data_IF_845102582947
#
_entry.id   IF_845102582947
#
_cell.length_a   1.000
_cell.length_b   1.000
_cell.length_c   1.000
_cell.angle_alpha   90.00
_cell.angle_beta   90.00
_cell.angle_gamma   90.00
#
_symmetry.space_group_name_H-M   'P 1'
#
loop_
_entity.id
_entity.type
_entity.pdbx_description
1 polymer ?
#
# COMPACT_ATOMS: atom_id res chain seq x y z
N UNK A 1 -27.23 -16.65 8.49
CA UNK A 1 -26.25 -17.40 7.85
C UNK A 1 -25.19 -16.95 7.71
N UNK A 2 -24.14 -17.05 9.24
CA UNK A 2 -22.70 -16.30 9.18
C UNK A 2 -21.67 -16.40 8.13
N UNK A 3 -21.11 -15.38 7.55
CA UNK A 3 -19.86 -15.27 6.55
C UNK A 3 -18.43 -16.18 6.63
N UNK A 4 -18.17 -17.25 6.24
CA UNK A 4 -16.91 -17.75 6.39
C UNK A 4 -16.13 -17.70 5.19
N UNK A 5 -14.73 -16.70 5.27
CA UNK A 5 -13.99 -16.75 4.49
C UNK A 5 -13.20 -17.57 4.19
N UNK A 6 -13.79 -17.96 2.50
CA UNK A 6 -13.10 -19.23 2.18
C UNK A 6 -12.21 -18.75 0.94
N UNK A 7 -12.40 -17.38 0.84
CA UNK A 7 -11.99 -16.84 -0.53
C UNK A 7 -9.97 -17.71 -0.64
N UNK A 8 -9.64 -17.59 -2.00
CA UNK A 8 -8.37 -18.65 -2.30
C UNK A 8 -7.13 -17.21 -2.39
N UNK A 9 -6.00 -17.18 -1.14
CA UNK A 9 -5.06 -15.99 -1.73
C UNK A 9 -4.88 -15.82 -3.18
N UNK A 10 -4.65 -17.22 -3.89
CA UNK A 10 -3.99 -17.08 -5.29
C UNK A 10 -5.64 -16.36 -6.33
N UNK A 11 -5.01 -15.26 -7.12
CA UNK A 11 -6.02 -15.09 -8.45
C UNK A 11 -6.23 -16.02 -9.11
N UNK A 12 -5.06 -16.26 -9.61
CA UNK A 12 -4.88 -17.28 -10.90
C UNK A 12 -3.12 -17.75 -11.22
N UNK A 13 -2.90 -18.74 -11.68
CA UNK A 13 -1.65 -19.22 -11.84
C UNK A 13 -1.32 -19.37 -13.46
N UNK A 14 -0.11 -18.68 -13.40
CA UNK A 14 0.36 -18.60 -14.45
C UNK A 14 1.75 -19.83 -15.06
N UNK A 15 1.32 -20.66 -15.57
CA UNK A 15 2.59 -22.34 -15.45
C UNK A 15 2.73 -22.03 -14.24
N UNK A 16 3.59 -22.54 -13.71
CA UNK A 16 3.90 -22.62 -12.41
C UNK A 16 4.09 -21.75 -11.13
N UNK A 17 3.66 -20.29 -11.84
CA UNK A 17 3.74 -19.51 -10.57
C UNK A 17 2.52 -18.76 -10.44
N UNK A 18 2.15 -18.89 -9.37
CA UNK A 18 0.75 -18.42 -8.44
C UNK A 18 0.99 -17.02 -8.09
N UNK A 19 -0.10 -16.18 -8.77
CA UNK A 19 -0.46 -14.77 -8.81
C UNK A 19 -0.98 -14.65 -7.61
N UNK A 20 -1.27 -14.05 -6.47
CA UNK A 20 -1.94 -13.70 -5.62
C UNK A 20 -2.40 -12.44 -5.71
N UNK A 21 -3.78 -12.20 -4.91
CA UNK A 21 -4.41 -11.31 -5.26
C UNK A 21 -3.76 -9.69 -4.00
N UNK A 22 -3.14 -10.29 -3.24
CA UNK A 22 -1.81 -9.02 -2.54
C UNK A 22 -0.88 -8.42 -3.37
N UNK A 23 -0.69 -9.27 -4.57
CA UNK A 23 0.41 -9.00 -5.97
C UNK A 23 -0.60 -8.05 -6.48
N UNK A 24 -1.51 -7.78 -6.90
CA UNK A 24 -2.14 -7.62 -8.09
C UNK A 24 -3.03 -5.99 -7.14
N UNK A 25 -3.17 -6.15 -5.83
CA UNK A 25 -3.41 -4.87 -5.04
C UNK A 25 -2.18 -4.03 -5.29
N UNK A 26 -1.25 -4.47 -5.07
CA UNK A 26 -0.17 -3.05 -5.14
C UNK A 26 0.32 -2.79 -6.90
N UNK A 27 -0.24 -3.66 -7.57
CA UNK A 27 0.09 -3.06 -9.34
C UNK A 27 -1.29 -2.03 -9.20
N UNK A 28 -2.55 -2.60 -8.95
CA UNK A 28 -3.49 -1.74 -9.19
C UNK A 28 -3.61 -0.72 -8.33
N UNK A 29 -2.94 -0.51 -7.09
CA UNK A 29 -2.82 1.15 -6.61
C UNK A 29 -2.03 1.88 -6.83
N UNK A 30 -1.04 0.87 -7.25
CA UNK A 30 0.44 2.00 -8.11
C UNK A 30 -0.52 2.66 -9.15
N UNK A 31 -0.96 1.86 -10.23
CA UNK A 31 -1.55 1.85 -11.34
C UNK A 31 -2.52 3.07 -11.69
N UNK A 32 -3.63 2.59 -10.67
CA UNK A 32 -4.79 3.51 -10.45
C UNK A 32 -4.13 5.24 -9.35
N UNK A 33 -3.25 4.86 -8.78
CA UNK A 33 -3.11 6.16 -7.73
C UNK A 33 -1.80 7.36 -9.16
N UNK A 34 -1.15 6.83 -9.86
CA UNK A 34 -0.56 6.62 -10.63
C UNK A 34 -1.67 7.70 -11.97
N UNK A 35 -2.26 7.00 -12.51
CA UNK A 35 -3.39 7.66 -13.59
C UNK A 35 -4.51 8.46 -13.04
N UNK A 36 -4.57 8.83 -11.42
CA UNK A 36 -5.26 9.30 -10.74
C UNK A 36 -4.29 10.82 -10.89
N UNK A 37 -3.28 10.73 -10.17
CA UNK A 37 -2.35 12.03 -10.45
C UNK A 37 -2.77 12.96 -11.36
N UNK A 38 -2.04 11.68 -12.40
CA UNK A 38 -1.51 12.44 -14.07
C UNK A 38 -2.78 12.89 -14.51
N UNK A 39 -3.77 12.63 -14.32
CA UNK A 39 -4.96 13.33 -15.06
C UNK A 39 -6.14 13.79 -14.19
N UNK A 40 -5.56 13.78 -12.61
CA UNK A 40 -6.66 14.88 -12.15
C UNK A 40 -6.56 15.55 -11.29
N UNK A 41 -4.92 15.50 -10.80
CA UNK A 41 -4.12 16.08 -10.02
C UNK A 41 -3.13 17.34 -10.68
N UNK A 42 -2.49 16.90 -11.33
CA UNK A 42 -1.73 17.38 -11.90
C UNK A 42 -1.89 18.19 -13.67
N UNK A 43 -1.89 19.28 -12.93
CA UNK A 43 -2.39 20.44 -14.14
C UNK A 43 -1.16 21.23 -15.23
N UNK A 44 -0.17 20.86 -14.60
CA UNK A 44 1.42 21.36 -15.17
C UNK A 44 2.06 20.50 -15.65
N UNK A 45 2.05 20.88 -17.30
CA UNK A 45 3.10 19.82 -18.10
C UNK A 45 4.60 19.67 -17.55
N UNK A 46 5.18 20.37 -16.69
CA UNK A 46 6.77 20.13 -16.44
C UNK A 46 6.69 18.90 -15.22
N UNK A 47 5.54 18.88 -14.45
CA UNK A 47 5.25 18.41 -13.42
C UNK A 47 4.82 17.08 -13.60
N UNK A 48 3.80 16.94 -14.46
CA UNK A 48 3.52 15.65 -15.09
C UNK A 48 4.71 15.23 -15.49
N UNK A 49 5.65 15.90 -16.75
CA UNK A 49 6.50 14.73 -17.19
C UNK A 49 7.43 14.65 -15.83
N UNK A 50 7.89 15.76 -14.74
CA UNK A 50 8.89 15.06 -13.52
C UNK A 50 8.10 13.78 -12.75
N UNK A 51 6.63 14.01 -12.21
CA UNK A 51 5.89 12.86 -11.90
C UNK A 51 6.33 11.32 -12.40
N UNK A 52 6.06 11.63 -13.92
CA UNK A 52 6.27 9.58 -14.62
C UNK A 52 7.44 9.61 -14.10
N UNK A 53 8.74 10.32 -14.53
CA UNK A 53 10.00 9.60 -13.90
C UNK A 53 10.06 9.38 -12.39
N UNK A 54 9.40 10.24 -11.45
CA UNK A 54 9.41 9.78 -10.35
C UNK A 54 8.79 8.62 -9.30
N UNK A 55 7.97 8.03 -10.45
CA UNK A 55 7.37 6.49 -9.96
C UNK A 55 8.04 5.62 -9.90
N UNK A 56 8.91 5.97 -10.49
CA UNK A 56 10.13 4.86 -10.25
C UNK A 56 11.34 4.51 -9.46
N UNK A 57 11.49 5.98 -8.77
CA UNK A 57 11.92 6.18 -7.41
C UNK A 57 11.03 5.95 -6.23
N UNK A 58 9.86 6.03 -6.93
CA UNK A 58 8.91 5.77 -5.65
C UNK A 58 8.57 4.31 -5.24
N UNK A 59 8.79 3.12 -6.31
CA UNK A 59 8.65 2.26 -6.32
C UNK A 59 10.00 1.33 -5.94
N UNK A 60 11.35 1.66 -6.06
CA UNK A 60 12.53 1.43 -5.58
C UNK A 60 12.05 2.11 -4.31
N UNK A 61 11.55 3.34 -3.65
CA UNK A 61 11.76 3.50 -2.00
C UNK A 61 11.08 2.56 -0.97
N UNK A 62 9.53 2.15 -2.09
CA UNK A 62 8.49 1.31 -1.32
C UNK A 62 9.59 -0.42 -1.25
N UNK A 63 9.73 -0.80 -2.26
CA UNK A 63 10.79 -2.30 -2.08
C UNK A 63 11.72 -1.87 -1.24
N UNK A 64 12.74 -1.42 -1.56
CA UNK A 64 13.53 -1.27 -0.36
C UNK A 64 13.39 -0.93 0.52
N UNK A 65 13.28 0.19 1.06
CA UNK A 65 12.17 0.84 2.36
C UNK A 65 11.72 -0.58 3.38
N UNK A 66 10.87 -1.05 2.71
CA UNK A 66 9.96 -2.24 2.80
C UNK A 66 10.51 -3.16 3.68
N UNK A 67 12.01 -3.66 2.85
CA UNK A 67 12.59 -4.75 2.95
C UNK A 67 13.53 -4.60 3.79
N UNK A 68 14.43 -3.92 3.57
CA UNK A 68 15.11 -2.88 5.05
C UNK A 68 14.44 -2.82 6.49
N UNK A 69 13.69 -2.01 6.51
CA UNK A 69 12.81 -2.01 7.00
C UNK A 69 12.04 -3.28 8.06
N UNK A 70 11.88 -4.51 7.45
CA UNK A 70 11.70 -5.62 7.67
C UNK A 70 12.54 -6.74 8.47
N UNK A 71 13.37 -6.32 7.93
CA UNK A 71 15.07 -7.04 7.88
C UNK A 71 15.70 -6.91 9.71
N UNK A 72 15.40 -5.17 9.73
CA UNK A 72 16.37 -4.19 10.88
C UNK A 72 15.15 -4.20 12.39
N UNK A 73 13.63 -4.04 11.70
CA UNK A 73 12.53 -4.38 12.95
C UNK A 73 12.16 -5.59 13.50
N UNK A 74 12.11 -6.86 12.26
CA UNK A 74 11.06 -7.70 12.81
C UNK A 74 12.23 -9.14 12.63
N UNK A 75 13.52 -9.14 12.08
CA UNK A 75 13.84 -10.09 11.92
C UNK A 75 15.49 -10.04 11.89
N UNK A 76 16.03 -9.29 12.52
CA UNK A 76 17.36 -8.54 12.72
C UNK A 76 18.84 -9.75 12.76
N UNK A 77 18.51 -10.84 13.95
CA UNK A 77 19.35 -11.74 13.99
C UNK A 77 18.98 -12.67 12.95
N UNK A 78 17.72 -13.38 12.34
CA UNK A 78 17.87 -14.27 11.52
C UNK A 78 18.69 -13.88 9.96
N UNK A 79 18.24 -12.66 9.53
CA UNK A 79 19.34 -12.26 8.58
C UNK A 79 20.78 -11.46 8.66
N UNK A 80 20.90 -11.48 10.07
CA UNK A 80 22.63 -11.49 10.25
C UNK A 80 23.33 -12.70 9.58
N UNK A 81 22.36 -13.62 10.07
CA UNK A 81 22.75 -15.58 9.83
C UNK A 81 22.78 -15.61 8.24
N UNK A 82 21.64 -15.49 7.62
CA UNK A 82 21.20 -15.34 6.27
C UNK A 82 21.73 -14.23 5.72
N UNK A 83 22.52 -13.73 5.21
CA UNK A 83 22.36 -12.02 4.63
C UNK A 83 22.14 -12.09 3.15
N UNK A 84 21.92 -12.88 2.59
CA UNK A 84 21.73 -13.54 0.97
C UNK A 84 20.13 -13.43 0.70
N UNK A 85 19.59 -13.92 1.95
CA UNK A 85 18.29 -13.72 1.88
C UNK A 85 17.36 -12.33 2.52
N UNK A 86 18.17 -11.43 2.32
CA UNK A 86 17.94 -9.95 2.41
C UNK A 86 17.16 -9.31 1.14
N UNK A 87 18.12 -10.15 0.15
CA UNK A 87 17.55 -9.73 -1.45
C UNK A 87 16.15 -10.45 -2.25
N UNK A 88 15.84 -11.69 -1.52
CA UNK A 88 14.96 -12.90 -1.47
C UNK A 88 13.88 -11.77 -1.17
N UNK A 89 12.92 -10.54 -1.60
CA UNK A 89 11.69 -10.43 -1.39
C UNK A 89 10.79 -10.99 -2.09
N UNK A 90 10.68 -11.95 -2.67
CA UNK A 90 9.35 -12.96 -3.05
C UNK A 90 9.26 -13.96 -2.04
N UNK A 91 10.28 -14.10 -1.04
CA UNK A 91 9.75 -14.77 0.20
C UNK A 91 9.46 -13.98 1.35
N UNK A 92 8.32 -12.74 0.24
CA UNK A 92 7.85 -12.01 1.51
C UNK A 92 8.03 -11.34 2.62
N UNK A 93 7.87 -10.53 3.48
CA UNK A 93 8.61 -9.86 4.40
C UNK A 93 8.54 -8.32 3.97
N UNK A 94 7.76 -7.41 4.36
CA UNK A 94 7.84 -6.01 4.00
C UNK A 94 7.21 -5.43 5.23
N UNK A 95 8.07 -4.31 5.81
CA UNK A 95 7.52 -2.98 6.50
C UNK A 95 6.74 -2.15 6.12
N UNK A 96 5.53 -1.68 6.89
CA UNK A 96 4.53 -0.21 6.42
C UNK A 96 5.81 0.72 6.69
N UNK A 97 6.20 0.54 8.21
CA UNK A 97 6.90 1.82 8.06
C UNK A 97 8.23 2.31 7.70
N UNK A 98 9.02 1.17 7.31
CA UNK A 98 10.17 0.94 6.25
C UNK A 98 9.42 1.54 4.82
N UNK A 99 8.85 0.98 4.34
CA UNK A 99 8.23 1.48 3.03
C UNK A 99 8.04 2.91 3.07
N UNK A 100 8.01 3.62 4.07
CA UNK A 100 7.35 4.65 4.48
C UNK A 100 8.40 6.08 4.32
N UNK A 101 9.63 4.91 5.26
CA UNK A 101 10.64 6.25 5.43
C UNK A 101 11.41 6.01 3.69
N UNK A 102 10.83 4.62 3.08
CA UNK A 102 12.19 4.66 1.87
C UNK A 102 11.48 5.90 0.91
N UNK A 103 9.83 5.75 0.94
CA UNK A 103 9.25 7.03 -0.03
C UNK A 103 9.75 8.49 0.71
N UNK A 104 9.67 8.90 1.44
CA UNK A 104 10.51 9.88 2.31
C UNK A 104 11.64 10.19 1.12
N UNK A 105 12.54 9.12 1.72
CA UNK A 105 14.05 9.20 0.85
C UNK A 105 14.32 9.45 -0.38
N UNK A 106 13.89 8.72 -0.69
CA UNK A 106 13.61 8.87 -2.45
C UNK A 106 12.92 9.84 -3.21
N UNK A 107 11.93 10.42 -2.96
CA UNK A 107 11.28 11.69 -2.88
C UNK A 107 12.21 12.48 -2.87
N UNK A 108 13.02 13.07 -1.18
CA UNK A 108 13.76 14.09 -1.40
C UNK A 108 15.00 13.61 -2.15
N UNK A 109 15.89 12.58 -2.38
CA UNK A 109 16.48 12.42 -4.14
C UNK A 109 16.05 13.03 -4.93
N UNK A 110 15.03 12.46 -5.01
CA UNK A 110 14.82 12.88 -6.70
C UNK A 110 14.32 14.10 -6.88
N UNK A 111 13.83 14.87 -5.42
CA UNK A 111 13.30 16.50 -5.54
C UNK A 111 14.68 17.20 -5.55
N UNK A 112 15.61 17.38 -5.09
CA UNK A 112 16.95 17.46 -5.03
C UNK A 112 17.84 17.46 -6.49
N UNK A 113 17.42 16.08 -7.04
CA UNK A 113 18.32 16.29 -8.60
C UNK A 113 17.74 17.21 -9.32
N UNK A 114 16.18 17.04 -9.62
CA UNK A 114 15.16 17.78 -10.10
C UNK A 114 15.49 19.60 -9.87
N UNK A 115 15.93 19.87 -8.61
CA UNK A 115 15.43 20.98 -8.32
C UNK A 115 13.98 21.66 -7.98
N UNK A 116 13.50 20.42 -7.61
CA UNK A 116 11.70 21.14 -7.20
C UNK A 116 11.79 20.89 -5.71
N UNK A 117 10.38 21.41 -5.36
CA UNK A 117 10.05 21.11 -3.87
C UNK A 117 9.77 20.03 -3.48
N UNK A 118 9.94 19.15 -2.49
CA UNK A 118 9.68 17.93 -2.29
C UNK A 118 8.15 17.70 -1.97
N UNK A 119 7.37 18.92 -1.47
CA UNK A 119 6.33 18.80 -1.04
C UNK A 119 5.22 18.57 -2.11
N UNK A 120 5.31 18.86 -3.22
CA UNK A 120 5.02 18.60 -4.80
C UNK A 120 4.51 16.89 -4.46
N UNK A 121 5.88 16.38 -4.49
CA UNK A 121 4.94 15.00 -5.04
C UNK A 121 4.71 14.46 -3.50
N UNK A 122 5.22 14.55 -2.24
CA UNK A 122 4.24 14.08 -0.89
C UNK A 122 3.33 14.25 -0.99
N UNK A 123 2.77 15.92 -1.37
CA UNK A 123 1.15 15.87 -1.45
C UNK A 123 0.29 14.82 -2.56
N UNK A 124 1.27 14.60 -3.55
CA UNK A 124 0.26 13.98 -4.76
C UNK A 124 0.21 12.64 -3.79
N UNK A 125 1.46 11.91 -3.63
CA UNK A 125 1.16 10.30 -3.15
C UNK A 125 0.39 10.47 -1.85
N UNK A 126 0.45 11.70 -1.17
CA UNK A 126 -0.49 11.50 -0.04
C UNK A 126 -2.02 11.17 -0.19
N UNK A 127 -2.34 12.04 -1.33
CA UNK A 127 -3.50 12.15 -2.05
C UNK A 127 -4.04 10.55 -2.21
N UNK A 128 -3.06 10.28 -3.57
CA UNK A 128 -3.10 8.86 -4.03
C UNK A 128 -2.93 7.24 -3.34
N UNK A 129 -2.56 7.65 -1.78
CA UNK A 129 -2.07 6.80 -0.96
C UNK A 129 -3.49 5.79 -0.70
N UNK A 130 -4.41 6.54 -0.27
CA UNK A 130 -5.89 5.51 0.15
C UNK A 130 -6.17 4.99 -1.08
N UNK A 131 -6.01 5.22 -2.35
CA UNK A 131 -6.17 4.45 -3.08
C UNK A 131 -5.83 2.76 -3.05
N UNK A 132 -4.12 2.61 -2.44
CA UNK A 132 -3.45 1.82 -2.40
C UNK A 132 -4.03 1.42 -1.09
N UNK A 133 -4.26 1.65 0.35
CA UNK A 133 -4.89 0.94 1.07
C UNK A 133 -5.88 0.73 0.82
N UNK A 134 -6.92 0.92 0.10
CA UNK A 134 -8.49 0.20 -0.17
C UNK A 134 -7.73 -1.14 -0.72
N UNK A 135 -6.94 -1.19 -1.76
CA UNK A 135 -6.40 -2.52 -2.48
C UNK A 135 -6.06 -3.62 -1.18
N UNK A 136 -5.70 -2.62 -0.99
CA UNK A 136 -4.37 -3.68 -0.11
C UNK A 136 -5.28 -4.06 1.09
N UNK A 137 -6.14 -3.08 1.53
CA UNK A 137 -6.76 -3.87 2.83
C UNK A 137 -8.26 -5.23 1.97
N UNK A 138 -8.68 -4.61 1.49
CA UNK A 138 -9.37 -5.98 0.28
C UNK A 138 -8.70 -7.26 0.15
N UNK A 139 -7.42 -7.07 0.01
CA UNK A 139 -6.08 -8.22 -0.35
C UNK A 139 -6.57 -8.81 0.89
N UNK A 140 -6.04 -8.22 2.00
CA UNK A 140 -5.76 -8.90 3.73
C UNK A 140 -7.28 -9.30 3.48
N UNK A 141 -8.10 -8.80 3.42
CA UNK A 141 -9.64 -9.46 3.57
C UNK A 141 -9.52 -10.70 3.26
N UNK A 142 -9.21 -11.19 1.79
CA UNK A 142 -9.24 -12.20 0.99
C UNK A 142 -7.99 -13.06 1.51
N UNK A 143 -7.12 -12.55 2.34
CA UNK A 143 -5.98 -13.78 2.53
C UNK A 143 -6.20 -14.09 3.81
N UNK A 144 -7.40 -13.48 4.52
CA UNK A 144 -7.49 -14.08 6.31
C UNK A 144 -7.00 -13.33 7.13
N UNK A 145 -5.69 -12.53 6.43
CA UNK A 145 -4.76 -11.73 7.97
C UNK A 145 -5.36 -10.56 8.21
N UNK A 146 -4.56 -10.12 9.06
CA UNK A 146 -5.23 -9.21 10.00
C UNK A 146 -6.19 -8.93 10.12
N UNK A 147 -7.27 -9.74 10.97
CA UNK A 147 -8.58 -10.05 11.52
C UNK A 147 -8.85 -9.34 12.57
N UNK A 148 -9.50 -8.91 12.81
CA UNK A 148 -10.04 -8.01 13.94
C UNK A 148 -10.59 -8.98 15.15
N UNK A 149 -10.83 -8.34 16.40
CA UNK A 149 -11.24 -8.73 18.19
C UNK A 149 -12.22 -10.01 17.03
N UNK A 150 -12.37 -10.57 18.45
CA UNK A 150 -13.45 -11.47 18.57
C UNK A 150 -14.83 -11.17 18.96
N UNK A 151 -16.08 -11.61 17.78
CA UNK A 151 -17.08 -10.50 18.34
C UNK A 151 -18.38 -11.63 18.59
N UNK A 152 -19.25 -11.03 18.84
CA UNK A 152 -20.57 -11.68 18.68
C UNK A 152 -22.02 -10.91 17.31
N UNK A 153 -21.21 -10.09 17.13
CA UNK A 153 -22.39 -9.42 16.37
C UNK A 153 -22.60 -9.90 14.85
N UNK A 154 -24.17 -10.31 14.12
CA UNK A 154 -24.45 -10.55 13.25
C UNK A 154 -23.33 -10.47 12.07
N UNK A 155 -23.01 -9.26 11.76
CA UNK A 155 -21.99 -8.93 10.76
C UNK A 155 -20.51 -9.64 10.94
N UNK A 156 -20.49 -10.79 12.06
CA UNK A 156 -18.79 -11.24 12.43
C UNK A 156 -19.03 -12.50 10.78
N UNK A 157 -17.55 -12.62 11.36
CA UNK A 157 -16.80 -13.62 9.72
C UNK A 157 -15.87 -14.67 10.75
N UNK A 158 -16.33 -15.28 9.97
CA UNK A 158 -15.26 -16.41 10.38
C UNK A 158 -13.60 -16.71 9.61
N UNK A 159 -12.72 -16.63 10.00
CA UNK A 159 -11.43 -16.59 9.39
C UNK A 159 -10.64 -18.11 8.83
N UNK A 160 -11.08 -19.09 9.23
CA UNK A 160 -10.72 -20.64 9.38
C UNK A 160 -9.72 -20.90 9.36
N UNK A 161 -8.66 -20.17 8.57
CA UNK A 161 -6.99 -20.22 8.71
C UNK A 161 -6.45 -20.11 9.59
N UNK A 162 -7.46 -18.47 10.39
CA UNK A 162 -6.96 -17.85 11.56
C UNK A 162 -7.26 -18.33 13.01
N UNK A 163 -8.43 -19.11 13.08
CA UNK A 163 -9.23 -19.74 14.69
C UNK A 163 -11.02 -19.61 14.12
N UNK A 164 -11.22 -20.20 15.18
CA UNK A 164 -12.70 -21.23 15.22
C UNK A 164 -13.80 -20.17 15.48
N UNK A 165 -13.04 -18.70 16.24
CA UNK A 165 -14.06 -17.71 16.58
C UNK A 165 -14.33 -16.37 15.59
N UNK A 166 -15.71 -16.13 15.51
CA UNK A 166 -16.43 -14.82 15.01
C UNK A 166 -15.61 -14.07 15.16
N UNK A 167 -15.13 -13.10 14.32
CA UNK A 167 -14.66 -11.93 14.29
C UNK A 167 -14.84 -10.79 13.19
N UNK A 168 -14.40 -9.34 13.74
CA UNK A 168 -15.24 -8.20 13.36
C UNK A 168 -14.19 -8.55 11.80
N UNK A 169 -14.17 -8.30 10.65
CA UNK A 169 -14.15 -8.12 9.44
C UNK A 169 -13.19 -6.49 9.45
N UNK A 170 -12.19 -6.45 10.08
CA UNK A 170 -11.40 -5.26 10.57
C UNK A 170 -11.00 -4.66 9.41
N UNK A 171 -10.27 -5.52 8.32
CA UNK A 171 -9.90 -4.85 6.90
C UNK A 171 -11.04 -4.48 6.24
N UNK A 172 -12.15 -4.62 6.43
CA UNK A 172 -13.36 -3.86 5.59
C UNK A 172 -13.48 -2.79 6.14
N UNK A 173 -13.69 -2.80 7.62
CA UNK A 173 -13.56 -1.14 8.15
C UNK A 173 -12.37 -0.39 8.08
N UNK A 174 -11.35 -1.06 7.55
CA UNK A 174 -10.16 -0.32 7.65
C UNK A 174 -10.07 0.32 6.08
N UNK A 175 -10.60 -0.59 5.07
CA UNK A 175 -10.58 -0.24 3.52
C UNK A 175 -11.56 0.83 3.11
N UNK A 176 -12.88 0.98 4.07
CA UNK A 176 -13.70 2.14 3.56
C UNK A 176 -13.07 2.95 4.70
N UNK A 177 -12.41 3.21 6.08
CA UNK A 177 -12.42 4.16 6.69
C UNK A 177 -11.02 4.94 5.98
N UNK A 178 -9.93 4.46 6.06
CA UNK A 178 -8.61 4.55 5.31
C UNK A 178 -8.56 4.59 3.52
N UNK A 179 -9.63 3.93 3.18
CA UNK A 179 -9.58 4.03 1.60
C UNK A 179 -10.42 4.77 1.26
N UNK A 180 -12.34 4.77 1.51
CA UNK A 180 -12.66 5.54 0.97
C UNK A 180 -13.18 6.70 0.93
N UNK A 181 -13.41 6.83 3.31
CA UNK A 181 -13.90 8.08 3.31
C UNK A 181 -12.45 9.03 3.50
N UNK A 182 -10.87 8.49 3.69
CA UNK A 182 -9.80 9.36 3.37
C UNK A 182 -9.36 9.94 2.89
N UNK A 183 -9.75 9.11 1.28
CA UNK A 183 -9.54 9.21 0.18
C UNK A 183 -10.45 10.89 -0.57
N UNK A 184 -12.12 10.32 0.16
CA UNK A 184 -13.14 11.99 -0.36
C UNK A 184 -12.33 13.00 0.62
N UNK A 185 -11.92 12.81 1.99
CA UNK A 185 -11.64 14.25 2.74
C UNK A 185 -10.30 14.11 2.12
N UNK A 186 -9.13 13.99 1.85
CA UNK A 186 -8.04 14.75 1.14
C UNK A 186 -8.06 14.82 -0.39
N UNK A 187 -9.09 14.95 -0.89
CA UNK A 187 -9.92 15.40 -2.39
C UNK A 187 -10.88 16.42 -2.00
N UNK A 188 -11.67 16.76 -0.55
CA UNK A 188 -12.08 17.37 -0.69
C UNK A 188 -11.13 18.82 0.17
N UNK A 189 -9.83 18.64 0.56
CA UNK A 189 -8.94 19.53 0.71
C UNK A 189 -8.00 19.86 -0.35
N UNK A 190 -7.87 18.75 -1.21
CA UNK A 190 -7.07 19.16 -2.41
C UNK A 190 -7.68 20.50 -3.21
N UNK A 191 -9.19 19.94 -3.27
CA UNK A 191 -9.99 21.01 -4.49
C UNK A 191 -10.39 22.60 -4.04
N UNK A 192 -10.10 22.41 -2.97
CA UNK A 192 -10.11 24.14 -1.95
C UNK A 192 -9.28 24.57 -2.67
N UNK A 193 -10.18 26.06 -2.91
CA UNK A 193 -9.62 27.22 -3.96
C UNK A 193 -8.05 28.01 -3.14
N UNK A 194 -8.43 27.64 -1.68
CA UNK A 194 -7.01 28.00 -0.67
C UNK A 194 -5.81 27.13 -0.69
N UNK A 195 -5.86 25.72 -1.49
CA UNK A 195 -4.68 24.72 -1.13
C UNK A 195 -4.13 25.02 -2.61
N UNK A 196 -2.38 24.80 -2.28
CA UNK A 196 -1.57 25.58 -3.24
C UNK A 196 -0.82 23.69 -3.01
N UNK A 197 -0.34 23.24 -4.12
CA UNK A 197 0.63 22.12 -3.71
C UNK A 197 1.72 22.74 -3.56
N UNK A 198 2.64 22.05 -2.39
CA UNK A 198 4.25 22.41 -1.91
C UNK A 198 4.10 22.99 -1.33
#
# INVERSE_FOLDING_TARGET
QMFTNNFDPVAFEIFSLSVRWYSLAYIFGIIFGWLYCKKILIKDDIIQKLFEDYISYLIIGIIIGGRLGYVIFYNFSYFLNNPIEIFMIWNGGMSFHGGLIGIIITTYLFSKKNKTDIFIFLDLVSIAAPIGILFGRISNFINGELVGKVTNSDWGVFFPDYDDKLRHPSQLYEAFLEGIILFILMNLIFFNKNYKIG
#
